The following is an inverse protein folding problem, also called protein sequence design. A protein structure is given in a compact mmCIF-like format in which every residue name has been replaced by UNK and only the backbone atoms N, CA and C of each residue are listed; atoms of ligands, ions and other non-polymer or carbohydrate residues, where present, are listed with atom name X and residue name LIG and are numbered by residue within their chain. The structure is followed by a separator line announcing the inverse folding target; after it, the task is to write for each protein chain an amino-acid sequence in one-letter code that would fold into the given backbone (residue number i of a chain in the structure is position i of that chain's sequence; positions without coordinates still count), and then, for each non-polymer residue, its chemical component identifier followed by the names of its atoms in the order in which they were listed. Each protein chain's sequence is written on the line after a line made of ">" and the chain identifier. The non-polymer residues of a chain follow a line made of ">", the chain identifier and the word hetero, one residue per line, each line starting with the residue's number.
data_IF_390370065409
#
_entry.id   IF_390370065409
#
_cell.length_a   1.000
_cell.length_b   1.000
_cell.length_c   1.000
_cell.angle_alpha   90.00
_cell.angle_beta   90.00
_cell.angle_gamma   90.00
#
_symmetry.space_group_name_H-M   'P 1'
#
loop_
_entity.id
_entity.type
_entity.pdbx_description
1 polymer ?
#
# COMPACT_ATOMS: atom_id res chain seq x y z
N UNK A 1 10.82 0.10 10.70
CA UNK A 1 10.41 -1.05 9.93
C UNK A 1 10.58 -2.02 9.00
N UNK A 2 9.48 -1.88 8.77
CA UNK A 2 8.81 -3.31 8.29
C UNK A 2 9.22 -3.75 7.14
N UNK A 3 9.19 -4.71 6.67
CA UNK A 3 9.89 -5.90 5.62
C UNK A 3 8.50 -5.60 4.50
N UNK A 4 9.46 -5.00 3.55
CA UNK A 4 8.23 -5.27 1.81
C UNK A 4 7.92 -5.86 1.85
N UNK A 5 6.78 -6.21 1.35
CA UNK A 5 5.98 -7.44 0.80
C UNK A 5 5.80 -7.08 -0.87
N UNK A 6 6.06 -9.02 -1.16
CA UNK A 6 5.54 -8.98 -2.45
C UNK A 6 4.10 -8.96 -2.68
N UNK A 7 3.47 -8.93 -3.94
CA UNK A 7 2.00 -9.16 -3.76
C UNK A 7 2.16 -11.20 -5.06
N UNK A 8 1.43 -12.16 -4.26
CA UNK A 8 1.46 -13.49 -4.54
C UNK A 8 2.06 -13.87 -5.59
N UNK A 9 1.60 -12.77 -6.67
CA UNK A 9 1.95 -13.07 -8.64
C UNK A 9 3.16 -12.12 -8.67
N UNK A 10 4.10 -11.73 -7.60
CA UNK A 10 4.97 -11.12 -7.91
C UNK A 10 5.47 -9.76 -8.53
N UNK A 11 3.95 -9.32 -8.99
CA UNK A 11 3.65 -7.56 -9.87
C UNK A 11 4.41 -7.02 -9.48
N UNK A 12 3.97 -6.83 -8.06
CA UNK A 12 4.26 -5.80 -7.61
C UNK A 12 4.62 -6.08 -5.98
N UNK A 13 5.45 -4.92 -5.29
CA UNK A 13 6.22 -4.70 -4.25
C UNK A 13 5.67 -3.38 -3.71
N UNK A 14 5.12 -3.50 -1.94
CA UNK A 14 4.78 -2.50 -1.07
C UNK A 14 5.37 -2.39 -0.04
N UNK A 15 5.90 -1.29 -0.03
CA UNK A 15 7.40 -0.79 1.15
C UNK A 15 6.59 0.72 1.66
N UNK A 16 7.92 0.62 2.89
CA UNK A 16 7.35 2.34 3.29
C UNK A 16 8.51 2.67 2.58
N UNK A 17 7.46 4.25 2.04
CA UNK A 17 8.75 5.01 0.97
C UNK A 17 9.26 6.25 1.68
N UNK A 18 10.13 6.92 0.88
CA UNK A 18 10.58 7.86 1.81
C UNK A 18 9.43 9.48 2.36
N UNK A 19 8.39 9.40 1.70
CA UNK A 19 7.70 10.32 2.48
C UNK A 19 6.77 9.85 3.75
N UNK A 20 7.61 8.78 3.92
CA UNK A 20 6.87 8.29 5.77
C UNK A 20 5.51 7.60 5.61
N UNK A 21 5.15 7.00 4.29
CA UNK A 21 3.54 5.98 4.14
C UNK A 21 4.26 5.20 3.09
N UNK A 22 3.23 4.27 2.86
CA UNK A 22 3.35 3.12 1.81
C UNK A 22 3.88 3.44 0.58
N UNK A 23 4.35 2.93 -0.30
CA UNK A 23 4.29 2.53 -1.94
C UNK A 23 4.31 1.68 -2.37
N UNK A 24 3.62 1.50 -3.53
CA UNK A 24 3.65 -0.16 -4.67
C UNK A 24 4.55 0.17 -5.59
N UNK A 25 5.85 -0.44 -5.59
CA UNK A 25 6.56 -0.44 -7.11
C UNK A 25 5.86 -1.53 -7.66
N UNK A 26 5.23 -1.35 -9.09
CA UNK A 26 5.39 -2.04 -10.16
C UNK A 26 6.51 -2.71 -10.98
N UNK A 27 6.98 -3.59 -11.00
CA UNK A 27 8.22 -4.39 -10.75
C UNK A 27 8.34 -4.15 -12.40
N UNK A 28 7.36 -4.69 -13.68
CA UNK A 28 7.76 -4.47 -14.79
C UNK A 28 8.21 -3.34 -15.26
N UNK A 29 7.32 -2.22 -14.89
CA UNK A 29 7.94 -0.84 -15.26
C UNK A 29 8.66 -0.03 -14.70
N UNK A 30 8.96 -0.28 -13.37
CA UNK A 30 9.98 0.38 -12.44
C UNK A 30 9.27 1.44 -11.86
N UNK A 31 7.92 1.86 -11.85
CA UNK A 31 7.02 3.01 -11.96
C UNK A 31 6.69 2.67 -10.25
N UNK A 32 6.96 3.40 -9.36
CA UNK A 32 6.40 3.82 -7.78
C UNK A 32 5.50 4.65 -8.03
N UNK A 33 4.42 4.09 -6.81
CA UNK A 33 3.01 4.82 -7.02
C UNK A 33 2.70 4.62 -4.97
N UNK A 34 3.01 6.23 -4.86
CA UNK A 34 3.20 6.71 -3.21
C UNK A 34 1.67 6.27 -3.18
N UNK A 35 0.86 5.50 -2.39
CA UNK A 35 -0.52 5.30 -1.73
C UNK A 35 -0.17 6.94 -0.66
N UNK A 36 -1.65 7.81 -1.37
CA UNK A 36 -1.85 8.78 -0.37
C UNK A 36 -3.25 8.78 0.22
N UNK A 37 -3.80 8.73 1.19
CA UNK A 37 -5.03 9.40 1.95
C UNK A 37 -4.91 10.94 1.67
N UNK A 38 -6.68 11.35 1.82
CA UNK A 38 -6.75 12.58 1.82
C UNK A 38 -6.62 13.26 3.48
N UNK A 39 -6.37 14.16 3.66
CA UNK A 39 -5.98 14.91 4.87
C UNK A 39 -4.68 14.20 5.56
N UNK A 40 -4.32 14.45 6.90
CA UNK A 40 -3.39 13.96 7.71
C UNK A 40 -2.98 12.72 8.32
N UNK A 41 -4.30 11.99 7.57
CA UNK A 41 -4.06 10.19 7.75
C UNK A 41 -2.85 9.50 7.43
N UNK A 42 -2.45 8.40 7.54
CA UNK A 42 -1.22 7.99 7.53
C UNK A 42 -1.78 6.16 7.29
N UNK A 43 -0.98 6.13 6.21
CA UNK A 43 -1.57 4.10 5.83
C UNK A 43 -0.07 3.32 6.27
N UNK A 44 -0.85 2.54 6.98
CA UNK A 44 0.33 1.55 8.02
C UNK A 44 -0.01 -0.06 7.64
N UNK A 45 0.57 -0.82 7.99
CA UNK A 45 0.31 -2.37 8.23
C UNK A 45 -0.44 -3.12 6.65
N UNK A 46 0.37 -3.11 5.68
CA UNK A 46 -0.34 -3.16 4.26
C UNK A 46 -0.02 -4.94 4.42
N UNK A 47 -1.27 -5.53 3.75
CA UNK A 47 -1.48 -6.96 3.77
C UNK A 47 -2.23 -7.21 2.33
N UNK A 48 -1.49 -8.18 1.20
CA UNK A 48 -2.40 -8.56 0.01
C UNK A 48 -3.64 -9.40 0.59
N UNK A 49 -4.30 -9.43 -0.23
CA UNK A 49 -5.04 -10.84 -0.92
C UNK A 49 -4.16 -11.51 -1.28
N UNK A 50 -4.80 -13.10 -0.93
CA UNK A 50 -4.48 -13.84 -1.70
C UNK A 50 -4.20 -14.01 -3.08
N UNK A 51 -5.14 -13.31 -3.95
CA UNK A 51 -5.31 -13.36 -5.21
C UNK A 51 -4.38 -12.56 -5.87
N UNK A 52 -3.58 -11.68 -5.29
CA UNK A 52 -3.26 -10.33 -5.67
C UNK A 52 -4.00 -9.26 -5.75
N UNK A 53 -5.34 -9.23 -5.87
CA UNK A 53 -5.97 -7.90 -6.56
C UNK A 53 -5.68 -7.09 -5.55
N UNK A 54 -5.97 -7.45 -3.68
CA UNK A 54 -6.40 -6.66 -3.33
C UNK A 54 -4.96 -6.03 -2.01
N UNK A 55 -5.21 -5.14 -1.33
CA UNK A 55 -3.96 -4.47 -0.63
C UNK A 55 -5.31 -4.14 0.85
N UNK A 56 -4.74 -4.75 1.74
CA UNK A 56 -5.59 -3.85 2.93
C UNK A 56 -4.29 -3.58 3.37
N UNK A 57 -5.33 -2.15 4.10
CA UNK A 57 -3.99 -1.00 5.18
C UNK A 57 -4.66 -0.51 6.09
N UNK A 58 -4.01 -0.08 7.58
CA UNK A 58 -4.59 0.12 7.92
C UNK A 58 -4.37 1.86 8.34
N UNK A 59 -5.60 2.62 8.07
CA UNK A 59 -5.69 4.39 8.54
C UNK A 59 -5.61 4.46 9.64
N UNK A 60 -4.56 5.45 10.29
CA UNK A 60 -3.90 6.13 11.39
C UNK A 60 -4.79 7.84 11.17
N UNK A 61 -5.97 7.93 11.77
CA UNK A 61 -6.49 9.19 11.66
C UNK A 61 -6.04 10.45 12.55
N UNK A 62 -5.71 11.67 12.42
CA UNK A 62 -5.06 12.41 13.42
C UNK A 62 -5.80 12.84 14.53
N UNK A 63 -7.33 11.83 15.22
CA UNK A 63 -7.85 12.01 16.24
C UNK A 63 -7.60 10.56 17.04
N UNK A 64 -6.26 9.94 16.69
CA UNK A 64 -6.03 8.77 17.13
C UNK A 64 -6.81 7.29 16.92
N UNK A 65 -7.71 7.67 16.40
CA UNK A 65 -8.35 5.99 15.43
C UNK A 65 -8.27 5.80 14.33
N UNK A 66 -8.20 4.64 14.39
CA UNK A 66 -7.37 3.48 13.22
C UNK A 66 -8.72 2.30 12.55
N UNK A 67 -8.90 3.11 11.34
CA UNK A 67 -9.58 2.01 10.26
C UNK A 67 -8.85 1.23 9.57
N UNK A 68 -9.91 0.42 9.15
CA UNK A 68 -9.10 -0.91 8.10
C UNK A 68 -9.72 -0.26 6.60
N UNK A 69 -8.62 -0.33 5.55
CA UNK A 69 -9.33 0.06 3.81
C UNK A 69 -8.56 -1.16 3.08
N UNK A 70 -9.73 -1.72 2.06
CA UNK A 70 -9.16 -2.52 1.28
C UNK A 70 -8.92 -1.77 0.43
N UNK A 71 -7.96 -1.63 -0.93
CA UNK A 71 -7.39 -0.72 -1.89
C UNK A 71 -7.51 -1.67 -3.18
N UNK A 72 -7.95 -1.35 -4.17
CA UNK A 72 -7.93 -1.82 -5.80
C UNK A 72 -6.82 -1.06 -5.86
N UNK A 73 -5.76 -1.53 -6.52
CA UNK A 73 -4.51 -1.42 -7.37
C UNK A 73 -5.21 -1.17 -8.88
N UNK A 74 -5.20 -0.38 -9.36
CA UNK A 74 -5.35 -0.08 -10.89
C UNK A 74 -4.84 -1.12 -11.50
N UNK A 75 -5.69 -1.76 -12.44
CA UNK A 75 -5.18 -2.66 -13.49
C UNK A 75 -4.10 -2.30 -14.54
N UNK A 76 -2.70 -2.82 -14.36
CA UNK A 76 -1.77 -2.27 -15.52
C UNK A 76 -2.43 -1.65 -16.68
N UNK A 77 -1.86 -0.53 -17.26
CA UNK A 77 -2.13 -0.18 -18.45
C UNK A 77 -2.56 -0.93 -19.76
#
# INVERSE_FOLDING_TARGET
>A
FAAPLWSPDSRFLVYEGPAAGLTVLEVATGRSLPLATSGAARLSNPQWSHDGAYLAVTIAMPDHTHHTAILTLPPPP
#
